data_IF_797594645113
#
_entry.id   IF_797594645113
#
_cell.length_a   1.000
_cell.length_b   1.000
_cell.length_c   1.000
_cell.angle_alpha   90.00
_cell.angle_beta   90.00
_cell.angle_gamma   90.00
#
_symmetry.space_group_name_H-M   'P 1'
#
loop_
_entity.id
_entity.type
_entity.pdbx_description
1 polymer ?
#
# COMPACT_ATOMS: atom_id res chain seq x y z
N UNK A 1 1.95 -100.73 -13.17
CA UNK A 1 1.26 -100.21 -14.50
C UNK A 1 0.57 -99.37 -13.43
N UNK A 2 0.31 -98.14 -13.76
CA UNK A 2 1.26 -96.78 -14.53
C UNK A 2 0.42 -95.51 -13.77
N UNK A 3 0.66 -94.57 -13.41
CA UNK A 3 1.39 -93.13 -13.78
C UNK A 3 0.55 -92.24 -14.15
N UNK A 4 0.19 -91.34 -13.65
CA UNK A 4 0.58 -90.35 -13.39
C UNK A 4 -0.12 -89.00 -12.46
N UNK A 5 0.97 -88.00 -11.97
CA UNK A 5 0.61 -87.00 -11.59
C UNK A 5 0.88 -85.88 -12.40
N UNK A 6 -0.03 -85.12 -13.04
CA UNK A 6 0.65 -83.41 -13.07
C UNK A 6 -0.25 -82.58 -13.28
N UNK A 7 0.54 -81.01 -13.18
CA UNK A 7 0.25 -80.22 -12.03
C UNK A 7 -0.51 -79.53 -13.38
N UNK A 8 -1.55 -78.87 -13.85
CA UNK A 8 -1.80 -77.90 -14.50
C UNK A 8 -1.54 -76.58 -14.04
N UNK A 9 -0.23 -76.55 -14.53
CA UNK A 9 0.79 -75.29 -14.68
C UNK A 9 -0.26 -73.82 -15.92
N UNK A 10 -1.05 -73.37 -14.81
CA UNK A 10 -1.79 -72.16 -15.89
C UNK A 10 -0.74 -71.20 -16.12
N UNK A 11 -0.15 -71.37 -17.44
CA UNK A 11 0.37 -70.45 -18.41
C UNK A 11 -0.06 -69.05 -18.20
N UNK A 12 0.12 -68.33 -17.49
CA UNK A 12 -0.28 -66.58 -17.52
C UNK A 12 0.51 -66.12 -19.29
N UNK A 13 -0.55 -66.56 -20.37
CA UNK A 13 0.05 -65.61 -21.37
C UNK A 13 -0.02 -63.92 -21.20
N UNK A 14 1.20 -64.46 -21.01
CA UNK A 14 1.52 -62.63 -20.77
C UNK A 14 1.28 -62.26 -22.54
N UNK A 15 0.13 -61.56 -22.71
CA UNK A 15 -0.23 -60.95 -24.39
C UNK A 15 0.39 -60.00 -24.24
N UNK A 16 1.10 -59.64 -25.61
CA UNK A 16 2.48 -58.61 -26.19
C UNK A 16 1.23 -57.54 -26.17
N UNK A 17 1.56 -56.43 -25.10
CA UNK A 17 0.88 -55.08 -25.37
C UNK A 17 1.50 -55.12 -26.41
N UNK A 18 0.48 -54.49 -26.90
CA UNK A 18 0.65 -53.33 -28.50
C UNK A 18 1.18 -52.24 -27.99
N UNK A 19 2.62 -51.81 -28.03
CA UNK A 19 3.10 -50.57 -28.37
C UNK A 19 2.18 -49.13 -29.07
N UNK A 20 1.57 -49.82 -30.15
CA UNK A 20 0.62 -48.46 -30.85
C UNK A 20 0.12 -47.71 -29.75
N UNK A 21 -0.70 -48.52 -28.92
CA UNK A 21 -2.19 -48.31 -28.28
C UNK A 21 -1.51 -47.14 -26.88
N UNK A 22 -0.34 -47.53 -26.31
CA UNK A 22 0.04 -46.72 -25.36
C UNK A 22 0.69 -45.49 -26.03
N UNK A 23 1.33 -45.13 -27.27
CA UNK A 23 1.89 -44.37 -27.90
C UNK A 23 1.07 -42.75 -28.46
N UNK A 24 -0.31 -43.38 -29.07
CA UNK A 24 -1.65 -42.62 -28.65
C UNK A 24 -2.05 -41.78 -27.75
N UNK A 25 -2.61 -42.81 -26.49
CA UNK A 25 -3.31 -42.42 -25.65
C UNK A 25 -2.24 -41.35 -24.86
N UNK A 26 -0.97 -41.11 -24.39
CA UNK A 26 0.32 -40.50 -24.49
C UNK A 26 0.30 -39.46 -24.95
N UNK A 27 0.14 -39.37 -26.66
CA UNK A 27 0.04 -38.41 -27.23
C UNK A 27 -1.64 -37.20 -26.96
N UNK A 28 -2.72 -37.87 -26.64
CA UNK A 28 -3.98 -37.19 -26.28
C UNK A 28 -4.27 -36.77 -24.96
N UNK A 29 -3.35 -37.48 -23.99
CA UNK A 29 -3.46 -36.97 -22.63
C UNK A 29 -2.23 -35.89 -22.40
N UNK A 30 -1.32 -35.68 -23.30
CA UNK A 30 -0.50 -34.45 -23.21
C UNK A 30 -0.87 -33.20 -23.64
N UNK A 31 -1.66 -33.34 -24.55
CA UNK A 31 -2.07 -32.28 -25.16
C UNK A 31 -3.49 -31.04 -24.38
N UNK A 32 -4.29 -32.52 -24.12
CA UNK A 32 -5.20 -31.98 -23.05
C UNK A 32 -5.11 -31.18 -21.54
N UNK A 33 -3.79 -31.28 -21.34
CA UNK A 33 -3.21 -31.08 -19.75
C UNK A 33 -2.46 -29.77 -20.21
N UNK A 34 -2.16 -29.33 -21.32
CA UNK A 34 -1.40 -28.18 -21.70
C UNK A 34 -2.63 -27.33 -21.79
N UNK A 35 -3.25 -27.41 -22.64
CA UNK A 35 -4.96 -26.73 -22.66
C UNK A 35 -5.39 -26.29 -21.58
N UNK A 36 -5.63 -27.30 -20.18
CA UNK A 36 -6.05 -26.88 -19.44
C UNK A 36 -5.22 -26.16 -18.25
N UNK A 37 -3.76 -26.33 -18.60
CA UNK A 37 -2.66 -25.71 -17.69
C UNK A 37 -2.87 -24.12 -18.58
N UNK A 38 -2.78 -23.84 -19.51
CA UNK A 38 -3.17 -22.39 -20.17
C UNK A 38 -4.48 -21.41 -19.92
N UNK A 39 -5.11 -22.10 -19.68
CA UNK A 39 -6.41 -21.96 -19.28
C UNK A 39 -6.65 -21.24 -17.48
N UNK A 40 -6.31 -22.11 -16.60
CA UNK A 40 -6.08 -22.28 -15.32
C UNK A 40 -5.17 -21.20 -14.79
N UNK A 41 -3.82 -21.30 -15.13
CA UNK A 41 -2.85 -19.85 -15.12
C UNK A 41 -3.29 -18.50 -15.20
N UNK A 42 -3.51 -18.02 -15.88
CA UNK A 42 -3.79 -16.76 -16.00
C UNK A 42 -5.16 -16.44 -14.54
N UNK A 43 -6.13 -17.40 -14.93
CA UNK A 43 -7.01 -17.42 -13.43
C UNK A 43 -6.27 -17.11 -11.99
N UNK A 44 -5.14 -18.30 -11.73
CA UNK A 44 -4.70 -18.66 -10.33
C UNK A 44 -3.64 -16.94 -10.38
N UNK A 45 -3.20 -16.56 -11.30
CA UNK A 45 -2.46 -15.15 -11.46
C UNK A 45 -3.12 -14.12 -11.25
N UNK A 46 -4.47 -13.89 -11.59
CA UNK A 46 -5.10 -13.12 -11.59
C UNK A 46 -5.93 -12.69 -9.66
N UNK A 47 -5.85 -13.98 -9.07
CA UNK A 47 -6.39 -14.35 -7.95
C UNK A 47 -5.13 -14.05 -7.12
N UNK A 48 -4.03 -14.16 -7.59
CA UNK A 48 -2.84 -14.01 -6.95
C UNK A 48 -2.54 -12.39 -6.47
N UNK A 49 -2.42 -11.85 -7.62
CA UNK A 49 -2.10 -10.54 -7.99
C UNK A 49 -3.51 -9.94 -7.26
N UNK A 50 -4.61 -9.87 -6.86
CA UNK A 50 -6.00 -9.84 -6.33
C UNK A 50 -5.99 -9.54 -4.98
N UNK A 51 -5.03 -11.02 -4.32
CA UNK A 51 -4.93 -10.96 -2.62
C UNK A 51 -3.84 -10.24 -2.75
N UNK A 52 -2.52 -10.36 -3.27
CA UNK A 52 -1.38 -8.87 -3.43
C UNK A 52 -1.78 -7.66 -3.28
N UNK A 53 -2.76 -7.03 -3.83
CA UNK A 53 -3.33 -6.26 -3.57
C UNK A 53 -4.13 -5.38 -2.68
N UNK A 54 -5.24 -6.35 -2.25
CA UNK A 54 -5.61 -6.51 -0.78
C UNK A 54 -4.12 -6.39 0.01
N UNK A 55 -3.92 -7.21 0.51
CA UNK A 55 -2.69 -7.27 1.33
C UNK A 55 -1.69 -5.51 1.16
N UNK A 56 -1.55 -5.07 0.08
CA UNK A 56 -1.02 -3.52 -0.18
C UNK A 56 -2.45 -2.96 0.03
N UNK A 57 -3.14 -2.75 0.06
CA UNK A 57 -4.40 -1.73 0.85
C UNK A 57 -4.60 -1.93 2.05
N UNK A 58 -3.86 -3.27 2.71
CA UNK A 58 -4.06 -3.09 3.91
C UNK A 58 -2.99 -2.77 4.85
N UNK A 59 -2.02 -3.38 4.01
CA UNK A 59 -0.80 -2.27 4.56
C UNK A 59 -0.62 -0.68 4.68
N UNK A 60 -1.40 -0.34 3.74
CA UNK A 60 -1.46 1.12 3.20
C UNK A 60 -2.42 1.71 4.23
N UNK A 61 -3.36 0.43 4.89
CA UNK A 61 -4.45 1.14 6.11
C UNK A 61 -3.28 1.50 7.48
N UNK A 62 -2.52 0.38 7.72
CA UNK A 62 -2.07 0.49 8.93
C UNK A 62 -0.69 1.93 8.94
N UNK A 63 -0.07 1.88 7.85
CA UNK A 63 0.38 3.15 7.78
C UNK A 63 -0.40 4.75 7.91
N UNK A 64 -1.49 4.36 7.21
CA UNK A 64 -2.15 5.66 7.45
C UNK A 64 -2.60 6.10 9.18
N UNK A 65 -3.10 4.80 9.70
CA UNK A 65 -3.08 5.10 10.94
C UNK A 65 -1.80 5.38 11.85
N UNK A 66 -1.00 4.78 11.53
CA UNK A 66 0.66 5.14 11.97
C UNK A 66 0.90 6.91 11.62
N UNK A 67 0.87 7.20 10.63
CA UNK A 67 0.58 7.92 10.41
C UNK A 67 -0.37 9.29 10.81
N UNK A 68 -1.25 8.91 11.69
CA UNK A 68 -2.50 9.98 12.23
C UNK A 68 -1.48 9.84 13.60
N UNK A 69 -1.12 8.98 14.11
CA UNK A 69 -0.45 8.47 15.44
C UNK A 69 0.58 9.50 15.51
N UNK A 70 1.58 9.25 14.74
CA UNK A 70 2.54 10.26 14.37
C UNK A 70 2.08 11.73 14.60
N UNK A 71 1.07 11.86 13.49
CA UNK A 71 0.42 13.75 13.79
C UNK A 71 -0.10 14.02 15.16
N UNK A 72 -0.99 13.21 15.69
CA UNK A 72 -1.16 13.30 17.06
C UNK A 72 -0.59 13.66 17.65
N UNK A 73 0.80 12.62 17.98
CA UNK A 73 1.97 13.17 18.92
C UNK A 73 2.38 15.12 18.44
N UNK A 74 2.95 14.86 17.23
CA UNK A 74 3.20 16.00 16.61
C UNK A 74 2.39 17.63 17.39
N UNK A 75 0.95 17.47 17.21
CA UNK A 75 -0.33 18.04 17.81
C UNK A 75 -0.06 18.45 18.99
N UNK A 76 -0.31 17.09 19.68
CA UNK A 76 0.33 17.31 21.12
C UNK A 76 1.45 18.19 21.35
N UNK A 77 2.13 18.20 20.95
CA UNK A 77 3.95 18.48 21.87
C UNK A 77 3.94 20.17 21.53
N UNK A 78 3.18 20.07 20.16
CA UNK A 78 3.23 21.57 19.13
C UNK A 78 2.60 22.55 19.41
N UNK A 79 1.07 21.97 20.08
CA UNK A 79 0.03 23.30 19.91
C UNK A 79 -0.73 23.23 18.85
N UNK A 80 -1.81 24.53 19.24
CA UNK A 80 -2.87 24.80 18.05
C UNK A 80 -1.43 25.90 17.21
N UNK A 81 -2.05 25.84 15.92
CA UNK A 81 -0.99 26.62 14.93
C UNK A 81 0.24 25.87 14.30
N UNK A 82 0.49 24.44 14.27
CA UNK A 82 1.59 23.68 14.07
C UNK A 82 0.82 22.62 12.76
N UNK A 83 0.00 23.37 12.16
CA UNK A 83 -0.23 21.97 10.71
C UNK A 83 0.56 21.94 9.94
N UNK A 84 1.39 23.12 9.76
CA UNK A 84 2.63 22.17 8.27
C UNK A 84 3.53 20.96 9.25
N UNK A 85 3.72 21.30 10.22
CA UNK A 85 4.28 20.22 11.44
C UNK A 85 4.12 18.99 11.31
N UNK A 86 2.65 18.97 11.76
CA UNK A 86 1.43 17.78 12.23
C UNK A 86 1.30 17.09 10.50
N UNK A 87 1.08 18.01 9.71
CA UNK A 87 1.16 17.56 8.32
C UNK A 87 2.38 16.83 7.79
N UNK A 88 3.21 16.92 7.89
CA UNK A 88 5.11 16.71 7.62
C UNK A 88 5.12 15.51 8.25
N UNK A 89 5.26 15.56 9.73
CA UNK A 89 4.79 14.34 10.44
C UNK A 89 3.88 12.95 9.79
N UNK A 90 2.88 13.53 9.51
CA UNK A 90 1.88 12.23 9.03
C UNK A 90 2.75 11.94 7.63
N UNK A 91 3.17 12.85 6.73
CA UNK A 91 3.56 12.52 4.96
C UNK A 91 5.02 11.76 6.01
N UNK A 92 5.97 11.79 6.67
CA UNK A 92 7.30 10.93 7.22
C UNK A 92 6.51 9.60 7.60
N UNK A 93 6.25 9.29 8.02
CA UNK A 93 5.19 7.69 8.41
C UNK A 93 4.98 6.68 7.36
N UNK A 94 4.35 8.09 6.18
CA UNK A 94 4.07 7.48 4.70
C UNK A 94 5.08 7.42 3.70
N UNK A 95 6.20 7.91 3.96
CA UNK A 95 7.43 7.36 2.97
C UNK A 95 7.97 6.16 2.54
N UNK A 96 6.84 4.86 3.44
CA UNK A 96 7.21 3.45 3.37
C UNK A 96 6.36 2.98 2.05
N UNK A 97 5.22 3.62 1.74
CA UNK A 97 4.26 3.50 0.79
C UNK A 97 4.91 3.92 -0.62
N UNK A 98 5.31 2.82 -0.95
CA UNK A 98 5.82 3.56 -2.63
C UNK A 98 5.03 4.34 -3.41
N UNK A 99 5.37 4.73 -3.93
CA UNK A 99 5.30 5.50 -5.64
C UNK A 99 6.29 6.65 -6.07
N UNK A 100 7.29 6.55 -7.07
CA UNK A 100 8.16 7.78 -7.31
C UNK A 100 7.12 8.48 -8.02
N UNK A 101 7.29 9.61 -7.70
CA UNK A 101 7.24 11.02 -8.56
C UNK A 101 7.86 10.94 -9.42
N UNK A 102 7.01 10.76 -11.03
CA UNK A 102 8.22 10.83 -12.14
C UNK A 102 8.68 12.38 -12.49
N UNK A 103 9.64 13.02 -12.35
CA UNK A 103 10.04 14.50 -12.99
C UNK A 103 9.44 15.12 -12.18
N UNK A 104 8.91 15.35 -11.37
CA UNK A 104 7.73 16.52 -10.83
C UNK A 104 8.44 16.57 -9.11
N UNK A 105 9.33 15.81 -8.85
CA UNK A 105 9.91 15.96 -7.64
C UNK A 105 10.74 17.33 -6.99
N UNK A 106 11.40 18.27 -8.64
CA UNK A 106 11.28 19.30 -7.56
C UNK A 106 10.80 20.42 -7.06
N UNK A 107 9.40 20.23 -7.97
CA UNK A 107 8.28 21.17 -7.21
C UNK A 107 7.83 20.67 -6.04
N UNK A 108 7.55 19.90 -5.87
CA UNK A 108 7.11 19.22 -4.51
C UNK A 108 8.38 19.99 -3.42
N UNK A 109 9.73 19.53 -3.45
CA UNK A 109 10.69 19.82 -2.54
C UNK A 109 10.36 21.68 -2.25
N UNK A 110 10.71 22.45 -3.57
CA UNK A 110 10.76 23.82 -3.37
C UNK A 110 9.57 24.16 -2.73
N UNK A 111 7.76 23.49 -2.75
CA UNK A 111 6.53 24.05 -2.17
C UNK A 111 6.50 24.18 -0.97
N UNK A 112 7.38 22.51 -0.17
CA UNK A 112 7.37 22.37 1.03
C UNK A 112 8.40 23.10 2.08
N UNK A 113 9.24 23.69 1.38
CA UNK A 113 10.49 24.34 1.50
C UNK A 113 11.20 23.27 2.34
N UNK A 114 11.62 22.16 1.70
CA UNK A 114 12.18 21.18 2.26
C UNK A 114 13.70 21.27 2.05
N UNK A 115 14.19 22.00 2.90
CA UNK A 115 15.61 22.13 3.22
C UNK A 115 16.12 20.59 3.40
N UNK A 116 17.51 20.17 2.69
CA UNK A 116 18.33 18.81 3.22
C UNK A 116 18.74 18.67 4.97
N UNK A 117 19.05 19.70 4.92
CA UNK A 117 19.11 20.30 6.71
C UNK A 117 17.83 19.98 7.21
N UNK A 118 17.11 19.94 6.63
CA UNK A 118 15.13 19.20 7.91
C UNK A 118 15.36 18.23 8.60
N UNK A 119 16.46 17.51 8.01
CA UNK A 119 16.65 15.92 8.70
C UNK A 119 17.88 15.30 9.06
N UNK A 120 19.03 15.94 9.09
CA UNK A 120 20.29 16.02 9.81
C UNK A 120 19.89 14.97 10.53
N UNK A 121 18.80 15.33 12.22
CA UNK A 121 19.12 13.68 12.51
C UNK A 121 18.69 12.06 12.47
N UNK A 122 18.07 12.67 11.61
CA UNK A 122 17.37 10.81 10.94
C UNK A 122 18.48 10.37 9.58
N UNK A 123 18.98 11.16 9.19
CA UNK A 123 19.91 11.02 7.83
C UNK A 123 20.82 10.02 8.06
N UNK A 124 21.56 9.31 8.97
CA UNK A 124 22.24 8.49 9.31
C UNK A 124 21.93 7.14 8.87
N UNK A 125 20.21 6.69 9.24
CA UNK A 125 19.67 5.78 9.54
C UNK A 125 18.73 5.60 8.31
N UNK A 126 18.42 6.71 7.52
CA UNK A 126 16.91 6.77 6.85
C UNK A 126 18.39 5.82 4.85
N UNK A 127 19.30 6.24 5.04
CA UNK A 127 20.50 6.16 4.04
C UNK A 127 21.78 6.04 4.01
N UNK A 128 22.34 4.41 4.39
CA UNK A 128 23.19 4.55 4.68
C UNK A 128 24.26 4.29 3.46
N UNK A 129 23.53 4.43 2.40
CA UNK A 129 24.29 4.32 1.17
C UNK A 129 24.38 5.67 0.56
N UNK A 130 23.41 6.78 1.37
CA UNK A 130 23.86 8.58 1.18
C UNK A 130 22.96 8.57 -0.55
N UNK A 131 21.83 7.97 -0.84
CA UNK A 131 20.96 8.30 -1.70
C UNK A 131 19.68 8.92 -0.99
N UNK A 132 19.80 10.31 -0.53
CA UNK A 132 18.99 11.05 0.03
C UNK A 132 18.02 11.88 -0.94
N UNK A 133 18.17 11.81 -2.78
CA UNK A 133 17.26 12.13 -3.58
C UNK A 133 16.46 11.01 -3.47
N UNK A 134 16.72 9.70 -3.44
CA UNK A 134 15.42 8.48 -3.76
C UNK A 134 14.65 8.91 -2.27
N UNK A 135 15.11 9.18 -1.21
CA UNK A 135 14.14 9.11 -0.03
C UNK A 135 13.45 10.83 -0.13
N UNK A 136 13.90 11.51 -0.34
CA UNK A 136 13.06 12.76 -0.43
C UNK A 136 12.36 13.02 -2.09
N UNK A 137 12.26 12.00 -2.60
CA UNK A 137 11.21 11.77 -3.81
C UNK A 137 10.14 10.93 -3.22
N UNK A 138 10.52 9.77 -2.11
CA UNK A 138 8.97 9.11 -1.42
C UNK A 138 8.40 9.98 -0.68
N UNK A 139 9.51 10.77 0.34
CA UNK A 139 8.70 11.83 0.78
C UNK A 139 7.70 12.86 0.11
N UNK A 140 8.21 13.19 -0.72
CA UNK A 140 7.62 14.67 -1.55
C UNK A 140 6.12 13.59 -2.22
N UNK A 141 6.36 12.50 -2.75
CA UNK A 141 4.98 11.26 -3.19
C UNK A 141 4.18 11.14 -2.13
N UNK A 142 4.47 10.79 -1.02
CA UNK A 142 4.10 10.61 0.26
C UNK A 142 3.07 11.86 0.97
N UNK A 143 3.37 13.30 0.85
CA UNK A 143 3.28 14.03 0.63
C UNK A 143 2.26 14.71 0.40
N UNK A 144 2.43 14.50 -1.24
CA UNK A 144 1.20 14.96 -1.91
C UNK A 144 0.17 14.23 -2.33
N UNK A 145 0.06 13.09 -1.42
CA UNK A 145 -1.19 12.11 -1.46
C UNK A 145 -1.93 12.27 -0.04
N UNK A 146 -1.41 12.52 0.86
CA UNK A 146 -1.68 13.10 2.25
C UNK A 146 -2.30 14.06 2.73
N UNK A 147 -3.89 13.98 3.59
CA UNK A 147 -4.25 15.38 3.85
C UNK A 147 -4.74 15.03 5.64
N UNK A 148 -4.18 15.76 6.21
CA UNK A 148 -4.87 15.95 7.57
C UNK A 148 -5.95 16.41 7.77
N UNK A 149 -7.16 16.04 8.16
CA UNK A 149 -8.37 16.60 7.88
C UNK A 149 -9.28 17.08 8.98
N UNK A 150 -8.28 16.67 9.46
CA UNK A 150 -9.50 16.87 11.19
C UNK A 150 -8.67 16.86 12.39
N UNK A 151 -7.90 17.94 13.20
CA UNK A 151 -7.02 17.86 14.35
C UNK A 151 -8.08 18.39 15.48
N UNK A 152 -8.77 17.39 16.13
CA UNK A 152 -9.66 18.19 17.21
C UNK A 152 -8.70 17.98 18.39
N UNK A 153 -8.50 19.00 19.32
CA UNK A 153 -8.22 19.11 20.54
C UNK A 153 -8.92 19.36 21.49
N UNK A 154 -9.39 18.35 22.49
CA UNK A 154 -10.20 18.70 23.20
C UNK A 154 -9.54 18.38 24.86
N UNK A 155 -10.06 19.36 25.58
CA UNK A 155 -9.38 19.01 27.36
C UNK A 155 -9.25 20.79 27.77
N UNK A 156 -9.69 20.11 29.37
CA UNK A 156 -9.78 21.68 29.98
C UNK A 156 -8.63 21.45 30.73
N UNK A 157 -7.22 22.06 30.79
CA UNK A 157 -6.21 22.13 31.43
C UNK A 157 -5.46 21.19 32.23
N UNK A 158 -6.17 20.04 32.84
CA UNK A 158 -5.65 18.96 33.05
C UNK A 158 -5.28 17.28 32.68
N UNK A 159 -6.21 17.79 31.40
CA UNK A 159 -5.98 16.63 29.95
C UNK A 159 -6.32 16.94 28.81
N UNK A 160 -5.59 16.75 27.74
CA UNK A 160 -6.00 17.78 26.14
C UNK A 160 -5.98 15.49 25.52
N UNK A 161 -7.08 15.60 25.27
CA UNK A 161 -7.29 14.16 23.83
C UNK A 161 -7.05 15.16 22.79
N UNK A 162 -6.28 14.81 22.09
CA UNK A 162 -5.92 15.00 20.52
C UNK A 162 -6.25 13.94 19.55
N UNK A 163 -7.14 14.30 18.72
CA UNK A 163 -7.76 13.22 17.93
C UNK A 163 -7.34 13.99 16.49
N UNK A 164 -6.69 13.12 16.01
CA UNK A 164 -6.04 13.07 14.05
C UNK A 164 -6.51 12.59 13.24
N UNK A 165 -7.09 12.98 12.37
CA UNK A 165 -7.86 11.93 11.04
C UNK A 165 -6.55 12.46 9.91
N UNK A 166 -6.33 11.47 9.24
CA UNK A 166 -5.32 11.48 7.92
C UNK A 166 -5.77 10.77 6.85
N UNK A 167 -6.31 11.44 5.56
CA UNK A 167 -6.63 10.87 4.43
C UNK A 167 -5.51 10.73 3.72
N UNK A 168 -5.03 9.38 2.84
CA UNK A 168 -4.27 9.07 2.27
C UNK A 168 -4.84 9.03 0.93
N UNK A 169 -4.16 9.22 -0.47
CA UNK A 169 -4.57 8.48 -1.64
C UNK A 169 -4.11 7.32 -2.24
N UNK A 170 -4.41 6.46 -2.08
CA UNK A 170 -3.49 5.44 -2.36
C UNK A 170 -4.16 4.72 -3.70
N UNK A 171 -3.22 3.95 -4.54
CA UNK A 171 -3.55 3.48 -6.16
C UNK A 171 -3.69 2.39 -6.27
N UNK A 172 -4.94 1.71 -6.55
CA UNK A 172 -5.17 0.91 -6.59
C UNK A 172 -5.01 -0.28 -8.54
N UNK A 173 -3.44 -0.86 -8.44
CA UNK A 173 -3.15 -1.38 -10.00
C UNK A 173 -4.38 -2.35 -10.51
N UNK A 174 -5.18 -3.28 -9.38
CA UNK A 174 -5.87 -4.08 -9.94
C UNK A 174 -7.21 -4.04 -9.95
N UNK A 175 -7.86 -2.48 -9.83
CA UNK A 175 -8.82 -1.97 -9.43
C UNK A 175 -9.84 -1.08 -10.18
N UNK A 176 -9.93 -1.23 -11.51
CA UNK A 176 -11.05 -0.96 -12.63
C UNK A 176 -12.15 -1.34 -12.34
N UNK A 177 -12.45 -2.13 -11.51
CA UNK A 177 -13.91 -3.38 -11.45
C UNK A 177 -14.91 -2.49 -11.18
N UNK A 178 -14.30 -1.67 -10.29
CA UNK A 178 -15.26 -1.66 -9.26
C UNK A 178 -16.17 -0.27 -9.44
N UNK A 179 -17.38 0.72 -9.02
CA UNK A 179 -18.19 1.21 -9.16
C UNK A 179 -17.58 2.27 -7.58
N UNK A 180 -16.49 2.92 -7.55
CA UNK A 180 -15.56 3.54 -7.03
C UNK A 180 -16.16 5.07 -7.43
N UNK A 181 -17.19 5.87 -6.61
CA UNK A 181 -17.48 6.84 -7.55
C UNK A 181 -16.71 8.30 -7.52
N UNK A 182 -16.21 8.55 -8.50
CA UNK A 182 -15.22 9.40 -8.67
C UNK A 182 -15.47 10.74 -7.47
N UNK A 183 -16.62 10.76 -7.67
CA UNK A 183 -16.77 11.90 -5.76
C UNK A 183 -15.81 12.21 -5.43
N UNK A 184 -15.87 11.34 -4.39
CA UNK A 184 -14.87 11.52 -2.55
C UNK A 184 -13.52 11.57 -3.35
N UNK A 185 -12.65 11.14 -4.56
CA UNK A 185 -11.76 11.74 -4.83
C UNK A 185 -11.35 12.63 -5.61
N UNK A 186 -12.45 13.46 -6.26
CA UNK A 186 -12.01 14.25 -6.81
C UNK A 186 -12.62 15.92 -5.79
N UNK A 187 -13.33 15.14 -4.56
CA UNK A 187 -13.50 16.39 -3.58
C UNK A 187 -12.08 16.17 -2.86
N UNK A 188 -11.62 15.35 -2.39
CA UNK A 188 -9.95 14.79 -1.79
C UNK A 188 -9.20 15.91 -2.47
N UNK A 189 -9.00 16.10 -3.61
CA UNK A 189 -7.82 16.39 -4.31
C UNK A 189 -8.04 17.79 -4.63
N UNK A 190 -9.84 18.16 -5.05
CA UNK A 190 -10.10 20.07 -4.75
C UNK A 190 -9.56 20.41 -3.01
N UNK A 191 -10.02 19.61 -2.13
CA UNK A 191 -9.19 20.25 -1.12
C UNK A 191 -7.66 20.35 -0.92
N UNK A 192 -6.93 19.50 -1.33
CA UNK A 192 -5.70 19.48 -1.62
C UNK A 192 -4.92 20.68 -2.43
N UNK A 193 -6.01 20.75 -3.68
CA UNK A 193 -5.38 22.43 -4.20
C UNK A 193 -5.61 23.67 -3.79
N UNK A 194 -7.23 23.63 -2.62
CA UNK A 194 -7.27 24.89 -1.70
C UNK A 194 -6.07 24.99 -1.08
N UNK A 195 -5.86 23.96 -0.73
CA UNK A 195 -4.67 23.88 0.89
C UNK A 195 -3.31 24.32 0.04
N UNK A 196 -3.14 23.96 -1.03
CA UNK A 196 -1.99 23.89 -1.60
C UNK A 196 -1.71 24.47 -3.04
N UNK A 197 -2.34 26.02 -3.17
CA UNK A 197 -2.70 26.52 -4.37
C UNK A 197 -1.56 26.01 -5.49
N UNK A 198 -0.24 26.20 -5.23
CA UNK A 198 1.23 25.88 -5.54
C UNK A 198 1.10 24.37 -6.18
N UNK A 199 0.87 23.48 -6.00
CA UNK A 199 0.66 22.27 -6.80
C UNK A 199 -0.69 21.96 -7.60
N UNK A 200 -1.46 22.81 -8.07
CA UNK A 200 -2.56 22.34 -8.52
C UNK A 200 -2.39 21.51 -10.48
N UNK A 201 -0.90 22.16 -10.70
CA UNK A 201 -0.85 21.08 -11.82
C UNK A 201 -0.49 20.19 -11.80
N UNK A 202 -0.41 19.60 -10.83
CA UNK A 202 -0.02 17.79 -10.45
C UNK A 202 -0.80 17.67 -10.03
N UNK A 203 -2.20 18.48 -9.12
CA UNK A 203 -2.90 17.91 -8.76
C UNK A 203 -4.87 17.89 -9.91
N UNK A 204 -3.93 18.70 -11.32
CA UNK A 204 -4.49 18.06 -12.79
C UNK A 204 -4.28 16.88 -13.24
N UNK A 205 -3.00 16.54 -12.87
CA UNK A 205 -2.19 15.63 -14.11
C UNK A 205 -2.81 14.32 -13.10
N UNK A 206 -2.60 14.38 -11.50
CA UNK A 206 -2.95 13.23 -11.03
C UNK A 206 -5.05 12.93 -11.12
N UNK A 207 -5.36 14.24 -11.02
CA UNK A 207 -7.11 13.69 -11.96
C UNK A 207 -7.22 13.26 -12.92
N UNK A 208 -6.30 13.61 -14.18
CA UNK A 208 -6.53 12.95 -15.43
C UNK A 208 -6.46 11.75 -16.18
N UNK A 209 -5.30 11.44 -14.89
CA UNK A 209 -4.26 10.08 -15.27
C UNK A 209 -4.73 9.19 -14.31
N UNK A 210 -5.48 9.16 -13.03
CA UNK A 210 -5.89 8.39 -11.94
C UNK A 210 -6.79 8.27 -11.12
N UNK A 211 -7.73 9.24 -11.70
CA UNK A 211 -9.19 9.37 -10.89
C UNK A 211 -9.94 7.85 -10.31
N UNK A 212 -9.97 6.66 -11.52
CA UNK A 212 -10.60 5.65 -11.71
C UNK A 212 -9.87 4.94 -10.52
N UNK A 213 -8.19 4.74 -10.72
CA UNK A 213 -7.53 3.80 -9.92
C UNK A 213 -7.52 3.86 -8.16
N UNK A 214 -7.58 5.76 -7.77
CA UNK A 214 -7.41 5.61 -6.77
C UNK A 214 -8.52 5.60 -5.67
N UNK A 215 -7.85 5.10 -4.10
CA UNK A 215 -8.87 4.71 -3.09
C UNK A 215 -8.70 5.69 -2.24
N UNK A 216 -9.42 6.23 -1.46
CA UNK A 216 -9.18 7.29 -0.23
C UNK A 216 -9.21 5.92 0.99
N UNK A 217 -7.88 6.18 1.90
CA UNK A 217 -7.75 5.19 2.69
C UNK A 217 -7.56 6.51 3.61
N UNK A 218 -8.25 6.35 5.01
CA UNK A 218 -9.03 7.08 6.15
C UNK A 218 -7.99 6.73 7.49
N UNK A 219 -7.14 6.92 8.12
CA UNK A 219 -6.21 6.58 9.47
C UNK A 219 -7.15 7.79 10.50
N UNK A 220 -6.99 7.38 11.67
CA UNK A 220 -7.41 7.70 12.88
C UNK A 220 -6.98 7.70 14.34
N UNK A 221 -6.19 8.57 14.42
CA UNK A 221 -5.36 8.30 16.24
C UNK A 221 -6.35 9.42 17.23
N UNK A 222 -5.87 8.53 18.28
CA UNK A 222 -6.84 9.90 19.33
C UNK A 222 -5.51 9.34 20.42
N UNK A 223 -5.06 10.49 20.84
CA UNK A 223 -3.93 10.71 21.88
C UNK A 223 -4.50 11.31 23.34
N UNK A 224 -4.40 10.41 24.36
CA UNK A 224 -4.28 10.87 25.54
C UNK A 224 -3.89 11.45 26.19
N UNK A 225 -3.15 13.10 25.80
CA UNK A 225 -2.35 13.55 26.69
C UNK A 225 -2.45 14.26 28.22
N UNK A 226 -1.46 13.13 29.65
CA UNK A 226 -1.48 13.95 30.66
C UNK A 226 -0.68 15.12 30.59
N UNK A 227 -1.54 16.12 30.90
CA UNK A 227 -0.38 17.59 31.22
C UNK A 227 0.05 16.64 32.83
N UNK A 228 1.33 16.40 32.89
CA UNK A 228 1.47 16.03 34.12
C UNK A 228 1.63 17.67 35.34
N UNK A 229 0.35 17.48 36.05
CA UNK A 229 0.66 18.87 36.66
C UNK A 229 1.88 19.36 37.36
N UNK A 230 2.36 20.09 36.24
CA UNK A 230 3.83 20.90 36.76
C UNK A 230 2.98 21.66 37.81
N UNK A 231 3.61 21.25 39.53
CA UNK A 231 2.75 21.95 40.17
C UNK A 231 3.70 23.33 40.18
N UNK A 232 2.90 24.36 40.44
CA UNK A 232 3.66 25.60 41.06
C UNK A 232 4.67 25.56 42.22
N UNK A 233 5.79 25.24 41.84
CA UNK A 233 7.10 25.57 42.93
C UNK A 233 7.71 26.36 42.63
N UNK A 234 6.94 27.58 43.00
CA UNK A 234 7.55 29.19 43.60
C UNK A 234 8.12 28.79 44.88
#
# INVERSE_FOLDING_TARGET
MGRGDDPVRGAAVAAPVDRPVLRRLWRETGGQSMLETIVVLPVILLLLLMVMQVAFAYNAKQLADYAAYCAARVAAVRGPGAEAEIQRAAALALTGVPEPLGGEYFRVRNHFRISENSFRPVQPQLSPEGDMSGWLRRFAAANLRVLVENVRVSGDGSGRSVTVEVAYLFNCLLLPLGTATPGPVSEFLSRLERDRPGLASIYADIRSTHLRRNIIIRGRATLDHWAGNGGDGQ
#
